data_IF_547242968306
#
_entry.id   IF_547242968306
#
_cell.length_a   1.000
_cell.length_b   1.000
_cell.length_c   1.000
_cell.angle_alpha   90.00
_cell.angle_beta   90.00
_cell.angle_gamma   90.00
#
_symmetry.space_group_name_H-M   'P 1'
#
loop_
_entity.id
_entity.type
_entity.pdbx_description
1 polymer ?
#
# COMPACT_ATOMS: atom_id res chain seq x y z
N UNK A 1 -18.03 1.53 0.65
CA UNK A 1 -16.86 1.26 0.96
C UNK A 1 -16.75 1.40 2.13
N UNK A 2 -15.42 0.75 3.01
CA UNK A 2 -15.35 1.46 4.21
C UNK A 2 -13.43 1.26 4.37
N UNK A 3 -12.86 2.35 3.91
CA UNK A 3 -11.05 2.80 3.89
C UNK A 3 -10.68 2.11 5.85
N UNK A 4 -9.80 1.45 5.17
CA UNK A 4 -9.07 1.34 6.33
C UNK A 4 -7.48 1.28 6.11
N UNK A 5 -6.96 1.46 7.84
CA UNK A 5 -5.66 1.79 7.37
C UNK A 5 -5.13 2.87 7.29
N UNK A 6 -6.23 4.24 7.60
CA UNK A 6 -5.96 5.55 7.34
C UNK A 6 -5.35 6.57 8.08
N UNK A 7 -5.25 5.85 9.29
CA UNK A 7 -3.88 6.01 10.49
C UNK A 7 -2.43 5.72 9.77
N UNK A 8 -2.00 5.12 9.07
CA UNK A 8 -0.57 4.59 8.42
C UNK A 8 -0.05 5.47 7.47
N UNK A 9 0.89 6.03 7.81
CA UNK A 9 1.93 7.08 7.68
C UNK A 9 3.58 6.70 7.13
N UNK A 10 3.98 6.99 5.94
CA UNK A 10 4.99 6.92 5.75
C UNK A 10 5.99 7.91 6.78
N UNK A 11 7.04 7.14 6.91
CA UNK A 11 8.46 8.08 7.67
C UNK A 11 9.72 7.95 7.12
N UNK A 12 10.84 8.87 7.33
CA UNK A 12 11.93 8.44 6.40
C UNK A 12 12.99 7.74 7.64
N UNK A 13 13.05 6.40 7.33
CA UNK A 13 13.73 5.66 8.77
C UNK A 13 15.20 5.86 7.80
N UNK A 14 15.47 5.60 6.58
CA UNK A 14 16.82 5.76 6.21
C UNK A 14 17.71 7.11 6.26
N UNK A 15 17.26 8.18 6.94
CA UNK A 15 16.90 9.85 6.42
C UNK A 15 17.98 10.06 4.88
N UNK A 16 16.88 9.84 4.38
CA UNK A 16 17.26 9.61 3.02
C UNK A 16 17.84 11.22 2.50
N UNK A 17 18.71 11.68 2.05
CA UNK A 17 18.97 12.58 2.11
C UNK A 17 19.44 13.08 0.01
N UNK A 18 18.98 13.09 -0.73
CA UNK A 18 19.11 14.06 -2.21
C UNK A 18 18.46 14.90 -2.41
N UNK A 19 18.49 15.58 -3.36
CA UNK A 19 18.45 16.55 -3.95
C UNK A 19 17.10 17.83 -3.40
N UNK A 20 15.83 16.53 -3.24
CA UNK A 20 14.79 17.44 -2.10
C UNK A 20 14.70 15.98 -0.55
N UNK A 21 14.23 17.06 0.70
CA UNK A 21 14.45 15.61 1.52
C UNK A 21 12.89 15.08 1.04
N UNK A 22 13.09 13.83 1.84
CA UNK A 22 11.96 12.55 1.40
C UNK A 22 10.22 13.22 2.10
N UNK A 23 10.75 13.40 3.50
CA UNK A 23 9.34 14.26 3.93
C UNK A 23 8.50 14.67 3.35
N UNK A 24 9.26 15.93 2.52
CA UNK A 24 9.15 17.12 2.30
C UNK A 24 8.29 16.84 0.66
N UNK A 25 8.95 15.52 -0.30
CA UNK A 25 8.60 15.46 -1.19
C UNK A 25 6.90 14.58 -1.29
N UNK A 26 7.09 13.62 0.00
CA UNK A 26 5.58 12.95 0.90
C UNK A 26 4.47 13.96 1.02
N UNK A 27 4.80 14.92 1.65
CA UNK A 27 4.18 16.15 1.62
C UNK A 27 3.45 16.64 0.40
N UNK A 28 4.06 16.77 -0.25
CA UNK A 28 3.66 17.77 -1.65
C UNK A 28 2.68 16.32 -2.31
N UNK A 29 3.09 15.06 -2.54
CA UNK A 29 2.36 14.32 -3.51
C UNK A 29 0.86 14.21 -2.57
N UNK A 30 0.83 14.01 -1.02
CA UNK A 30 -0.34 13.80 0.10
C UNK A 30 -1.32 15.25 -0.38
N UNK A 31 -0.02 16.78 -0.78
CA UNK A 31 -0.94 17.91 -1.03
C UNK A 31 -1.60 18.25 -1.97
N UNK A 32 -1.29 17.06 -3.51
CA UNK A 32 -1.39 16.99 -4.48
C UNK A 32 -2.47 16.17 -5.12
N UNK A 33 -3.15 14.79 -4.35
CA UNK A 33 -3.72 13.62 -4.89
C UNK A 33 -4.87 13.91 -3.53
N UNK A 34 -4.46 14.43 -2.16
CA UNK A 34 -5.10 13.85 -1.21
C UNK A 34 -5.06 12.90 -0.46
N UNK A 35 -4.39 11.79 -1.19
CA UNK A 35 -4.03 10.92 -0.41
C UNK A 35 -2.62 10.50 0.15
N UNK A 36 -3.19 10.01 1.73
CA UNK A 36 -2.06 9.56 2.42
C UNK A 36 -0.66 9.15 1.79
N UNK A 37 -1.21 7.72 0.95
CA UNK A 37 0.05 6.65 0.49
C UNK A 37 -0.84 6.30 -1.04
N UNK A 38 0.54 5.82 -1.54
CA UNK A 38 0.07 4.85 -2.72
C UNK A 38 -0.84 3.98 -3.47
N UNK A 39 -1.66 3.59 -1.92
CA UNK A 39 -2.13 2.73 -1.77
C UNK A 39 -3.31 3.33 -1.01
N UNK A 40 -4.72 2.76 -1.19
CA UNK A 40 -6.24 2.59 -0.60
C UNK A 40 -6.77 1.43 -0.39
N UNK A 41 -6.73 0.87 0.79
CA UNK A 41 -7.29 -0.14 1.14
C UNK A 41 -8.44 0.05 1.98
N UNK A 42 -9.42 -1.10 1.99
CA UNK A 42 -10.45 -1.36 2.48
C UNK A 42 -11.19 -2.95 2.44
N UNK A 43 -12.77 -2.07 3.08
CA UNK A 43 -13.68 -3.62 2.56
C UNK A 43 -14.79 -3.17 2.04
N UNK A 44 -15.16 -3.70 0.94
CA UNK A 44 -16.83 -2.99 0.01
C UNK A 44 -17.87 -4.13 -0.32
N UNK A 45 -18.65 -4.16 -1.04
CA UNK A 45 -19.05 -4.78 -1.59
C UNK A 45 -19.26 -5.15 -3.12
N UNK A 46 -19.09 -6.35 -3.43
CA UNK A 46 -19.64 -5.90 -5.41
C UNK A 46 -20.66 -7.00 -5.06
N UNK A 47 -22.04 -6.24 -5.85
CA UNK A 47 -23.07 -7.12 -5.25
C UNK A 47 -23.67 -7.50 -3.96
N UNK A 48 -24.17 -8.53 -3.80
CA UNK A 48 -24.54 -9.43 -2.40
C UNK A 48 -22.97 -9.63 -1.66
N UNK A 49 -21.77 -9.98 -2.11
CA UNK A 49 -20.72 -10.24 -1.42
C UNK A 49 -19.82 -9.41 -1.35
N UNK A 50 -19.24 -9.47 0.05
CA UNK A 50 -18.43 -8.31 0.61
C UNK A 50 -17.19 -9.01 0.04
N UNK A 51 -16.13 -7.80 0.01
CA UNK A 51 -14.61 -7.95 -0.73
C UNK A 51 -13.75 -7.35 0.38
N UNK A 52 -12.62 -8.12 0.31
CA UNK A 52 -11.26 -7.10 0.65
C UNK A 52 -10.55 -6.51 -0.45
N UNK A 53 -10.57 -5.13 -0.66
CA UNK A 53 -10.34 -4.40 -2.18
C UNK A 53 -8.38 -3.69 -0.95
N UNK A 54 -7.68 -3.94 -2.28
CA UNK A 54 -6.57 -2.75 -2.54
C UNK A 54 -6.23 -1.79 -4.07
N UNK A 55 -6.07 -0.65 -4.06
CA UNK A 55 -6.14 -0.14 -4.94
C UNK A 55 -5.20 0.71 -4.99
N UNK A 56 -3.91 0.51 -6.28
CA UNK A 56 -2.98 1.26 -6.14
C UNK A 56 -3.65 2.81 -6.65
N UNK A 57 -2.77 3.99 -7.00
CA UNK A 57 -2.93 5.37 -7.11
C UNK A 57 -1.50 5.37 -7.68
N UNK A 58 -1.50 5.48 -8.71
CA UNK A 58 0.08 6.23 -9.73
C UNK A 58 -0.11 7.56 -9.50
N UNK A 59 -0.82 8.58 -9.06
CA UNK A 59 -0.75 9.58 -9.42
C UNK A 59 0.34 10.13 -8.09
N UNK A 60 0.18 8.85 -6.67
CA UNK A 60 1.06 9.54 -5.80
C UNK A 60 2.43 8.55 -5.60
N UNK A 61 3.69 9.03 -6.02
CA UNK A 61 4.78 8.96 -6.07
C UNK A 61 5.10 7.23 -7.07
N UNK A 62 4.53 7.47 -8.44
CA UNK A 62 4.09 6.33 -9.80
C UNK A 62 3.81 5.26 -8.71
N UNK A 63 3.19 4.87 -7.82
CA UNK A 63 2.25 4.23 -7.00
C UNK A 63 3.55 2.95 -6.99
N UNK A 64 4.44 3.83 -6.36
CA UNK A 64 5.84 2.75 -5.91
C UNK A 64 5.82 2.41 -4.77
N UNK A 65 5.78 1.06 -4.38
CA UNK A 65 6.19 0.39 -3.44
C UNK A 65 7.08 0.18 -2.20
N UNK A 66 6.26 1.39 -1.16
CA UNK A 66 7.40 1.19 -0.03
C UNK A 66 6.67 0.56 1.34
N UNK A 67 7.31 1.14 2.39
CA UNK A 67 6.82 0.34 3.59
C UNK A 67 5.43 0.33 3.81
N UNK A 68 4.37 1.15 3.95
CA UNK A 68 3.38 1.59 3.78
C UNK A 68 2.19 0.90 2.79
N UNK A 69 2.96 1.19 1.75
CA UNK A 69 2.00 0.28 1.00
C UNK A 69 1.79 -1.30 1.26
N UNK A 70 3.45 -1.90 1.17
CA UNK A 70 3.31 -3.13 1.56
C UNK A 70 2.62 -3.43 2.68
N UNK A 71 2.68 -2.71 3.86
CA UNK A 71 1.89 -3.03 5.00
C UNK A 71 -0.20 -3.25 4.87
N UNK A 72 -0.29 -1.32 3.85
CA UNK A 72 -1.80 -2.09 3.33
C UNK A 72 -2.36 -2.99 2.55
N UNK A 73 -1.84 -3.30 1.67
CA UNK A 73 -1.72 -4.96 0.68
C UNK A 73 -1.36 -5.96 1.54
N UNK A 74 -0.61 -6.37 2.79
CA UNK A 74 -0.80 -7.36 3.91
C UNK A 74 -1.87 -7.21 4.81
N UNK A 75 -2.29 -6.21 5.00
CA UNK A 75 -3.14 -6.14 5.89
C UNK A 75 -4.90 -6.23 4.94
N UNK A 76 -4.83 -6.24 3.76
CA UNK A 76 -5.82 -6.58 3.09
C UNK A 76 -6.05 -7.77 2.96
N UNK A 77 -4.80 -8.74 2.51
CA UNK A 77 -4.88 -9.84 2.63
C UNK A 77 -5.36 -10.62 3.89
N UNK A 78 -4.46 -10.25 4.87
CA UNK A 78 -5.10 -10.50 6.16
C UNK A 78 -6.58 -10.38 6.19
N UNK A 79 -7.48 -9.22 6.24
CA UNK A 79 -8.81 -9.40 6.30
C UNK A 79 -9.70 -10.72 5.36
N UNK A 80 -9.10 -10.02 4.35
CA UNK A 80 -9.35 -12.04 3.27
C UNK A 80 -9.35 -13.20 3.80
N UNK A 81 -8.49 -13.32 4.42
CA UNK A 81 -7.88 -14.17 5.01
C UNK A 81 -9.33 -14.59 6.51
N UNK A 82 -8.98 -13.72 7.34
CA UNK A 82 -9.85 -13.50 8.81
C UNK A 82 -11.27 -13.73 8.31
N UNK A 83 -11.56 -12.89 7.72
CA UNK A 83 -13.34 -12.82 7.36
C UNK A 83 -13.47 -13.68 6.26
N UNK A 84 -12.79 -14.18 5.45
CA UNK A 84 -13.11 -15.55 4.75
C UNK A 84 -13.80 -14.60 3.45
N UNK A 85 -13.40 -13.71 3.02
CA UNK A 85 -13.84 -12.91 1.57
C UNK A 85 -13.14 -12.70 0.38
N UNK A 86 -13.29 -12.59 -0.64
CA UNK A 86 -12.43 -12.47 -1.51
C UNK A 86 -11.52 -11.11 -1.28
N UNK A 87 -10.41 -11.66 -2.12
CA UNK A 87 -9.28 -10.36 -2.12
C UNK A 87 -9.10 -9.94 -3.40
N UNK A 88 -9.20 -8.48 -3.73
CA UNK A 88 -9.31 -7.74 -4.94
C UNK A 88 -8.62 -6.96 -5.13
N UNK A 89 -7.17 -7.00 -5.90
CA UNK A 89 -6.03 -5.52 -5.64
C UNK A 89 -5.85 -5.53 -7.19
N UNK A 90 -6.06 -4.16 -7.44
CA UNK A 90 -5.91 -3.48 -8.83
C UNK A 90 -4.63 -2.80 -8.28
N UNK A 91 -3.75 -3.13 -9.22
CA UNK A 91 -2.03 -2.65 -8.90
C UNK A 91 -1.77 -1.79 -10.01
N UNK A 92 -0.89 -0.82 -10.07
CA UNK A 92 -0.23 0.01 -11.05
C UNK A 92 0.58 0.44 -9.78
N UNK A 93 2.01 0.63 -10.53
CA UNK A 93 3.34 -0.04 -9.98
C UNK A 93 4.44 0.96 -10.90
N UNK A 94 5.13 1.66 -10.33
CA UNK A 94 6.39 1.92 -11.24
C UNK A 94 7.52 1.02 -10.91
N UNK A 95 7.41 0.56 -9.58
CA UNK A 95 8.47 -0.40 -9.02
C UNK A 95 8.87 -0.02 -7.35
N UNK A 96 10.10 -0.30 -7.03
CA UNK A 96 9.93 -0.56 -5.69
C UNK A 96 10.53 1.47 -5.27
N UNK A 97 10.22 1.42 -3.96
CA UNK A 97 10.47 3.25 -3.62
C UNK A 97 11.86 2.92 -3.23
N UNK A 98 12.70 3.85 -3.85
CA UNK A 98 14.01 3.74 -3.42
C UNK A 98 14.45 4.70 -2.51
N UNK A 99 13.63 5.62 -1.73
CA UNK A 99 14.00 6.43 -0.45
C UNK A 99 14.27 5.33 0.48
N UNK A 100 13.01 4.19 0.60
CA UNK A 100 13.08 3.37 1.45
C UNK A 100 13.76 2.49 1.13
N UNK A 101 14.68 1.95 0.33
CA UNK A 101 16.02 0.99 -0.29
C UNK A 101 15.36 -0.27 0.12
N UNK A 102 16.30 -0.95 0.92
CA UNK A 102 15.96 -2.23 1.23
C UNK A 102 14.61 -2.77 1.76
N UNK A 103 14.26 -2.02 2.67
CA UNK A 103 12.69 -1.95 3.15
C UNK A 103 11.74 -2.06 2.02
N UNK A 104 11.69 -1.28 0.56
CA UNK A 104 10.78 -1.21 -0.20
C UNK A 104 10.87 -2.87 -1.03
N UNK A 105 12.30 -3.00 -1.18
CA UNK A 105 12.43 -4.66 -1.64
C UNK A 105 12.06 -5.64 -0.87
N UNK A 106 12.01 -5.37 0.68
CA UNK A 106 11.32 -6.22 1.33
C UNK A 106 9.65 -6.73 1.52
N UNK A 107 9.16 -5.09 1.19
CA UNK A 107 7.48 -5.86 0.99
C UNK A 107 7.18 -6.46 -0.29
N UNK A 108 7.94 -6.99 -1.15
CA UNK A 108 7.71 -7.78 -2.04
C UNK A 108 7.80 -9.46 -1.23
N UNK A 109 8.57 -9.41 -0.38
CA UNK A 109 8.65 -11.23 0.50
C UNK A 109 7.53 -11.27 1.34
N UNK A 110 7.45 -9.91 1.75
CA UNK A 110 6.10 -9.90 2.99
C UNK A 110 5.20 -10.00 2.44
N UNK A 111 4.29 -9.51 1.04
CA UNK A 111 3.58 -8.89 0.95
C UNK A 111 2.78 -10.71 0.15
N UNK A 112 3.91 -11.35 -0.74
CA UNK A 112 3.85 -12.97 -1.64
C UNK A 112 3.92 -13.90 -0.50
N UNK A 113 4.28 -13.66 0.99
CA UNK A 113 4.24 -14.85 1.71
C UNK A 113 2.74 -15.17 2.04
N UNK A 114 2.04 -13.54 2.37
CA UNK A 114 0.41 -13.75 2.63
C UNK A 114 -0.34 -14.06 1.39
N UNK A 115 0.25 -13.64 0.26
CA UNK A 115 -0.92 -14.27 -0.56
C UNK A 115 -0.45 -16.12 -1.01
N UNK A 116 0.60 -16.41 -1.03
CA UNK A 116 0.56 -18.15 -0.49
C UNK A 116 -0.17 -18.38 0.44
N UNK A 117 -0.45 -17.98 1.37
CA UNK A 117 -1.48 -18.11 2.56
C UNK A 117 -3.10 -18.31 2.24
N UNK A 118 -3.28 -17.43 1.79
CA UNK A 118 -4.70 -16.78 1.35
C UNK A 118 -4.99 -18.05 -0.55
N UNK A 119 -3.78 -18.10 -0.89
CA UNK A 119 -4.00 -19.30 -1.98
C UNK A 119 -4.04 -20.65 -1.59
N UNK A 120 -4.33 -21.37 -0.23
CA UNK A 120 -4.81 -22.45 0.38
C UNK A 120 -5.90 -22.48 0.74
#
# INVERSE_FOLDING_TARGET
FEECDTDLQTTDPLKFKEKQNYPDYLKQYQKRTGLHEAVISGTGRISDRKISLSVHDGSFLAGTMGSVVGEKVTRSVRRSLDQKIPLVVIATSGGARMQEGILSLMQMAKTSLWLTRLSK
#
